data_IF_468155310911
#
_entry.id   IF_468155310911
#
_cell.length_a   1.000
_cell.length_b   1.000
_cell.length_c   1.000
_cell.angle_alpha   90.00
_cell.angle_beta   90.00
_cell.angle_gamma   90.00
#
_symmetry.space_group_name_H-M   'P 1'
#
loop_
_entity.id
_entity.type
_entity.pdbx_description
1 polymer ?
#
# COMPACT_ATOMS: atom_id res chain seq x y z
N UNK A 1 15.37 -7.83 -14.68
CA UNK A 1 16.24 -6.46 -14.98
C UNK A 1 17.52 -6.91 -14.41
N UNK A 2 18.59 -6.26 -14.92
CA UNK A 2 20.21 -6.75 -14.66
C UNK A 2 20.47 -5.77 -13.33
N UNK A 3 21.28 -6.35 -12.46
CA UNK A 3 21.66 -5.53 -10.99
C UNK A 3 22.68 -4.74 -11.55
N UNK A 4 22.43 -3.62 -11.13
CA UNK A 4 23.47 -2.52 -10.93
C UNK A 4 23.30 -1.84 -9.46
N UNK A 5 24.81 -1.29 -9.76
CA UNK A 5 25.50 -0.92 -8.22
C UNK A 5 25.37 0.52 -8.23
N UNK A 6 25.52 1.30 -6.92
CA UNK A 6 25.83 2.66 -6.59
C UNK A 6 26.14 2.97 -5.40
N UNK A 7 26.83 3.75 -5.46
CA UNK A 7 27.45 4.24 -3.99
C UNK A 7 26.33 4.73 -2.97
N UNK A 8 26.25 4.47 -1.96
CA UNK A 8 26.00 5.21 -1.01
C UNK A 8 26.13 6.34 -0.70
N UNK A 9 25.06 7.46 -0.92
CA UNK A 9 25.81 8.82 -0.36
C UNK A 9 26.01 9.26 1.16
N UNK A 10 27.24 9.66 1.06
CA UNK A 10 28.10 9.73 2.35
C UNK A 10 28.61 8.98 2.74
N UNK A 11 28.62 7.64 2.33
CA UNK A 11 29.65 5.88 2.41
C UNK A 11 30.12 6.16 1.28
N UNK A 12 30.83 7.11 0.02
CA UNK A 12 31.02 6.51 -1.09
C UNK A 12 32.73 6.05 -0.94
N UNK A 13 32.86 4.94 -1.97
CA UNK A 13 34.10 3.72 -1.66
C UNK A 13 34.11 3.04 -0.20
N UNK A 14 32.94 2.84 0.27
CA UNK A 14 32.85 2.21 1.41
C UNK A 14 31.62 0.95 1.23
N UNK A 15 30.43 1.52 0.95
CA UNK A 15 29.42 0.61 0.69
C UNK A 15 28.47 0.85 -0.68
N UNK A 16 28.29 0.34 -1.44
CA UNK A 16 27.16 0.52 -2.69
C UNK A 16 25.99 -0.07 -2.03
N UNK A 17 24.71 0.08 -2.45
CA UNK A 17 23.26 -0.17 -2.98
C UNK A 17 23.18 -0.71 -4.64
N UNK A 18 22.66 -1.78 -4.33
CA UNK A 18 21.69 -2.39 -5.80
C UNK A 18 20.48 -1.87 -6.06
N UNK A 19 20.17 -1.79 -7.53
CA UNK A 19 18.45 -1.60 -7.69
C UNK A 19 17.51 -3.27 -7.48
N UNK A 20 18.28 -3.81 -6.75
CA UNK A 20 17.70 -5.13 -6.54
C UNK A 20 17.13 -4.98 -4.81
N UNK A 21 17.62 -4.02 -4.22
CA UNK A 21 17.71 -3.46 -3.07
C UNK A 21 18.75 -4.45 -1.67
N UNK A 22 20.05 -4.88 -2.32
CA UNK A 22 21.18 -5.53 -1.70
C UNK A 22 22.14 -4.70 -1.47
N UNK A 23 22.67 -4.38 -0.61
CA UNK A 23 24.02 -4.17 0.13
C UNK A 23 25.48 -5.01 -0.02
N UNK A 24 26.52 -3.78 -0.44
CA UNK A 24 27.71 -4.64 -0.48
C UNK A 24 28.88 -3.31 0.17
N UNK A 25 29.62 -3.95 1.20
CA UNK A 25 30.96 -3.37 1.50
C UNK A 25 32.26 -3.23 0.12
N UNK A 26 32.67 -2.38 -0.16
CA UNK A 26 33.66 -2.39 -0.53
C UNK A 26 35.03 -3.33 -0.76
N UNK A 27 36.14 -3.79 -0.90
CA UNK A 27 36.97 -3.59 -0.11
C UNK A 27 37.65 -2.59 0.27
N UNK A 28 38.32 -3.02 1.58
CA UNK A 28 39.23 -2.15 2.07
C UNK A 28 40.25 -2.06 3.19
N UNK A 29 41.26 -1.65 3.78
CA UNK A 29 42.63 -1.92 4.00
C UNK A 29 41.69 -1.67 6.06
N UNK A 30 42.22 -2.39 6.66
CA UNK A 30 41.35 -2.32 8.26
C UNK A 30 42.74 -3.32 9.06
N UNK A 31 43.69 -2.26 9.44
CA UNK A 31 45.06 -2.06 9.57
C UNK A 31 45.20 -3.03 8.85
N UNK A 32 46.23 -3.99 9.04
CA UNK A 32 47.36 -4.75 8.16
C UNK A 32 46.37 -5.51 7.22
N UNK A 33 45.34 -5.90 7.00
CA UNK A 33 44.78 -6.90 6.39
C UNK A 33 43.91 -6.03 5.53
N UNK A 34 43.09 -6.48 4.28
CA UNK A 34 42.71 -6.53 3.08
C UNK A 34 41.42 -7.23 3.08
N UNK A 35 40.20 -6.50 3.62
CA UNK A 35 39.16 -7.31 3.44
C UNK A 35 38.43 -7.03 2.14
N UNK A 36 37.82 -8.29 1.51
CA UNK A 36 37.27 -8.12 0.64
C UNK A 36 35.48 -7.78 0.29
N UNK A 37 35.35 -7.76 -1.02
CA UNK A 37 33.67 -6.89 -0.85
C UNK A 37 32.88 -8.12 -0.20
N UNK A 38 32.12 -7.74 0.37
CA UNK A 38 30.97 -8.68 0.64
C UNK A 38 29.11 -8.35 1.01
N UNK A 39 28.68 -8.41 0.77
CA UNK A 39 27.25 -8.49 0.99
C UNK A 39 26.91 -8.52 2.39
N UNK A 40 26.37 -7.21 2.39
CA UNK A 40 25.69 -7.23 3.83
C UNK A 40 24.79 -7.75 4.46
N UNK A 41 24.37 -8.24 5.70
CA UNK A 41 23.09 -8.86 6.03
C UNK A 41 22.52 -7.78 6.56
N UNK A 42 20.87 -7.45 6.08
CA UNK A 42 19.88 -7.17 6.72
C UNK A 42 19.22 -8.15 7.41
N UNK A 43 18.33 -6.78 8.10
CA UNK A 43 17.63 -7.54 9.21
C UNK A 43 16.18 -6.34 9.47
N UNK A 44 15.37 -7.22 9.51
CA UNK A 44 13.92 -6.29 9.74
C UNK A 44 13.60 -5.82 11.06
N UNK A 45 13.40 -4.23 10.86
CA UNK A 45 12.95 -3.32 12.13
C UNK A 45 11.58 -3.08 11.64
N UNK A 46 10.25 -3.01 12.91
CA UNK A 46 9.18 -2.20 12.65
C UNK A 46 8.83 -2.63 11.12
N UNK A 47 8.83 -3.73 10.54
CA UNK A 47 7.80 -4.20 9.11
C UNK A 47 9.07 -3.53 8.19
N UNK A 48 10.55 -3.54 8.24
CA UNK A 48 10.94 -2.54 6.92
C UNK A 48 12.70 -3.34 7.28
N UNK A 49 12.66 -3.50 5.99
CA UNK A 49 14.48 -4.21 6.41
C UNK A 49 15.56 -2.74 6.46
N UNK A 50 16.26 -3.21 7.54
CA UNK A 50 17.55 -1.93 7.70
C UNK A 50 18.79 -2.92 7.36
N UNK A 51 19.52 -2.14 7.20
CA UNK A 51 21.45 -2.31 7.25
C UNK A 51 22.34 -1.82 8.47
N UNK A 52 22.97 -1.60 8.84
CA UNK A 52 23.83 -1.31 9.70
C UNK A 52 25.33 -0.44 8.75
N UNK A 53 26.01 -0.20 8.46
CA UNK A 53 26.67 1.00 7.79
C UNK A 53 28.11 1.45 8.35
N UNK A 54 28.82 0.91 8.81
CA UNK A 54 30.11 1.85 9.62
C UNK A 54 31.05 2.92 8.86
N UNK A 55 31.09 4.08 9.44
CA UNK A 55 31.98 5.39 8.90
C UNK A 55 32.40 5.75 10.23
N UNK A 56 33.61 6.05 10.33
CA UNK A 56 34.10 6.85 11.30
C UNK A 56 33.70 6.33 12.88
N UNK A 57 34.03 5.37 12.73
CA UNK A 57 34.29 4.64 14.61
C UNK A 57 32.66 4.80 14.70
N UNK A 58 31.55 5.22 13.86
CA UNK A 58 30.22 5.24 14.14
C UNK A 58 29.65 4.02 13.35
N UNK A 59 28.15 3.25 13.79
CA UNK A 59 27.16 2.59 13.16
C UNK A 59 25.91 3.14 13.23
N UNK A 60 25.54 3.42 11.77
CA UNK A 60 24.17 4.06 11.52
C UNK A 60 22.92 2.60 10.91
N UNK A 61 22.36 2.29 11.22
CA UNK A 61 21.24 1.96 10.84
C UNK A 61 20.18 2.46 9.60
N UNK A 62 20.29 1.99 8.65
CA UNK A 62 19.58 2.32 7.52
C UNK A 62 18.95 1.90 6.86
N UNK A 63 17.67 2.74 6.62
CA UNK A 63 16.51 2.16 5.54
C UNK A 63 16.75 1.51 4.40
N UNK A 64 16.56 0.35 3.42
CA UNK A 64 17.13 -0.50 2.74
C UNK A 64 16.39 0.40 1.62
N UNK A 65 15.09 0.62 1.45
CA UNK A 65 14.21 1.39 -0.30
C UNK A 65 14.52 2.89 0.23
N UNK A 66 14.92 3.60 1.26
CA UNK A 66 15.29 4.51 1.43
C UNK A 66 16.56 4.92 0.54
N UNK A 67 17.75 4.24 1.08
CA UNK A 67 19.37 3.73 0.26
C UNK A 67 19.06 3.38 -1.57
N UNK A 68 17.74 2.91 -2.01
CA UNK A 68 17.61 2.17 -3.20
C UNK A 68 16.80 3.64 -3.77
N UNK A 69 16.18 4.62 -3.22
CA UNK A 69 15.77 5.71 -3.58
C UNK A 69 16.21 6.73 -3.34
N UNK A 70 17.21 7.11 -3.16
CA UNK A 70 18.42 8.00 -2.90
C UNK A 70 19.13 7.64 -4.06
N UNK A 71 19.53 6.32 -4.50
CA UNK A 71 20.58 6.49 -5.42
C UNK A 71 19.84 5.90 -6.68
N UNK A 72 18.51 5.83 -6.89
CA UNK A 72 18.22 5.19 -8.37
C UNK A 72 17.13 5.98 -9.00
N UNK A 73 16.22 6.50 -7.87
CA UNK A 73 14.93 7.08 -8.14
C UNK A 73 14.95 9.12 -8.30
N UNK A 74 14.79 9.39 -9.53
CA UNK A 74 15.01 10.82 -9.30
C UNK A 74 13.31 11.50 -8.66
N UNK A 75 13.81 12.52 -7.79
CA UNK A 75 13.50 13.27 -6.63
C UNK A 75 12.52 14.89 -6.88
N UNK A 76 12.17 15.14 -8.12
CA UNK A 76 12.37 16.65 -8.81
C UNK A 76 11.24 17.69 -7.70
N UNK A 77 10.30 16.41 -6.84
CA UNK A 77 9.37 17.44 -5.74
C UNK A 77 10.07 17.54 -4.84
N UNK A 78 11.13 16.94 -3.98
CA UNK A 78 11.88 16.70 -3.18
C UNK A 78 11.07 16.28 -1.77
N UNK A 79 10.04 15.21 -2.33
CA UNK A 79 9.46 14.20 -1.86
C UNK A 79 10.36 13.87 -0.30
N UNK A 80 9.30 13.58 0.77
CA UNK A 80 10.04 12.58 2.10
C UNK A 80 10.07 12.00 2.25
N UNK A 81 8.97 11.30 1.63
CA UNK A 81 8.30 9.43 1.94
C UNK A 81 9.05 8.60 0.63
N UNK A 82 8.98 7.23 0.86
CA UNK A 82 9.22 6.34 -0.09
C UNK A 82 7.90 5.22 -0.09
N UNK A 83 7.03 5.12 -0.96
CA UNK A 83 6.38 3.82 -1.20
C UNK A 83 6.70 2.88 -1.88
N UNK A 84 5.98 1.76 -0.87
CA UNK A 84 5.88 0.14 -1.83
C UNK A 84 5.18 0.16 -2.72
N UNK A 85 4.96 0.05 -4.17
CA UNK A 85 4.03 0.18 -4.67
C UNK A 85 2.87 -1.62 -4.81
N UNK A 86 3.89 -2.15 -3.97
CA UNK A 86 2.95 -3.53 -3.99
C UNK A 86 2.51 -3.58 -2.09
N UNK A 87 2.70 -2.84 -1.16
CA UNK A 87 2.30 -2.31 0.03
C UNK A 87 3.53 -3.70 0.88
N UNK A 88 4.09 -4.52 -0.38
CA UNK A 88 5.28 -5.49 0.47
C UNK A 88 6.72 -4.17 0.66
N UNK A 89 6.80 -3.98 2.32
CA UNK A 89 8.30 -3.17 3.22
C UNK A 89 9.36 -3.84 2.73
N UNK A 90 9.25 -5.07 2.53
CA UNK A 90 10.73 -6.23 2.00
C UNK A 90 11.19 -6.21 0.75
N UNK A 91 9.92 -5.92 -0.52
CA UNK A 91 10.64 -5.51 -1.77
C UNK A 91 11.36 -4.46 -2.24
N UNK A 92 12.48 -4.09 -1.60
CA UNK A 92 13.41 -2.64 -2.01
C UNK A 92 13.29 -2.72 -3.34
N UNK A 93 12.86 -3.68 -4.18
CA UNK A 93 13.64 -3.12 -5.76
C UNK A 93 13.06 -1.84 -5.87
N UNK A 94 13.79 -1.02 -7.15
CA UNK A 94 13.47 0.05 -8.07
C UNK A 94 12.44 0.07 -8.62
N UNK A 95 11.91 -0.37 -8.95
CA UNK A 95 10.57 -0.76 -9.86
C UNK A 95 9.62 -0.35 -8.46
N UNK A 96 9.82 -1.44 -7.56
CA UNK A 96 8.25 -1.09 -7.09
C UNK A 96 8.61 -0.07 -5.70
N UNK A 97 9.66 1.06 -5.78
CA UNK A 97 9.67 2.11 -5.07
C UNK A 97 9.31 3.15 -5.73
N UNK A 98 8.71 4.59 -5.07
CA UNK A 98 8.71 5.60 -5.56
C UNK A 98 8.56 6.66 -4.93
N UNK A 99 9.37 7.71 -5.03
CA UNK A 99 9.26 9.25 -4.14
C UNK A 99 7.73 9.40 -3.94
N UNK A 100 7.46 9.97 -2.72
CA UNK A 100 5.81 10.24 -2.32
C UNK A 100 5.66 11.63 -1.40
N UNK A 101 4.66 12.31 -1.29
CA UNK A 101 4.31 12.93 -0.11
C UNK A 101 3.97 11.83 1.16
N UNK A 102 3.34 12.82 1.82
CA UNK A 102 2.78 12.34 2.98
C UNK A 102 1.30 11.77 2.83
N UNK A 103 0.54 12.55 2.10
CA UNK A 103 -0.79 12.31 1.98
C UNK A 103 -1.03 11.34 1.19
N UNK A 104 -0.03 11.13 0.18
CA UNK A 104 -0.88 10.10 -0.53
C UNK A 104 -0.23 8.45 -0.34
N UNK A 105 1.20 8.70 0.62
CA UNK A 105 1.51 7.70 1.41
C UNK A 105 0.55 7.26 2.12
N UNK A 106 -0.06 7.75 3.36
CA UNK A 106 -1.36 7.47 3.86
C UNK A 106 -2.38 6.89 3.16
N UNK A 107 -2.90 7.46 2.26
CA UNK A 107 -3.81 7.28 1.57
C UNK A 107 -3.28 5.81 0.24
N UNK A 108 -2.34 5.50 0.07
CA UNK A 108 -1.90 4.52 -0.72
C UNK A 108 -2.08 3.19 -0.53
N UNK A 109 -3.19 2.16 -1.50
CA UNK A 109 -3.32 0.81 -1.31
C UNK A 109 -4.14 0.45 -0.41
N UNK A 110 -4.36 -0.37 0.71
CA UNK A 110 -5.04 -1.19 1.60
C UNK A 110 -4.79 -0.31 3.13
N UNK A 111 -3.87 1.00 3.49
CA UNK A 111 -3.90 1.45 4.25
C UNK A 111 -4.80 1.96 4.73
N UNK A 112 -5.87 2.80 4.34
CA UNK A 112 -6.97 3.20 4.39
C UNK A 112 -8.17 2.31 5.05
N UNK A 113 -7.97 1.18 4.42
CA UNK A 113 -8.73 0.06 4.54
C UNK A 113 -8.83 -0.93 6.17
N UNK A 114 -7.66 -0.74 6.31
CA UNK A 114 -7.33 -1.04 7.64
C UNK A 114 -7.87 -0.33 8.55
N UNK A 115 -7.52 1.22 8.51
CA UNK A 115 -7.74 1.92 9.65
C UNK A 115 -9.12 2.25 9.38
N UNK A 116 -10.05 1.76 8.82
CA UNK A 116 -11.35 2.18 8.26
C UNK A 116 -12.24 0.93 9.27
N UNK A 117 -13.29 1.15 9.47
CA UNK A 117 -14.30 0.35 10.01
C UNK A 117 -15.65 0.13 9.10
N UNK A 118 -15.30 -1.02 8.72
CA UNK A 118 -16.72 -0.85 7.46
C UNK A 118 -17.92 -0.84 8.15
N UNK A 119 -19.00 -0.56 7.81
CA UNK A 119 -20.33 -0.63 8.43
C UNK A 119 -21.54 -0.50 7.20
N UNK A 120 -22.43 -1.62 8.07
CA UNK A 120 -23.68 -2.24 6.99
C UNK A 120 -24.44 -1.82 7.56
N UNK A 121 -25.67 -0.95 6.58
CA UNK A 121 -26.55 -0.14 6.57
C UNK A 121 -28.03 -1.43 6.77
N UNK A 122 -28.44 -1.87 8.21
CA UNK A 122 -29.93 -2.99 8.15
C UNK A 122 -30.83 -2.29 7.46
N UNK A 123 -30.96 -1.41 7.68
CA UNK A 123 -32.42 -0.71 7.28
C UNK A 123 -32.08 -0.43 5.48
N UNK A 124 -31.26 -0.29 5.08
CA UNK A 124 -31.23 -0.68 3.44
C UNK A 124 -30.83 -1.61 2.69
N UNK A 125 -29.62 -2.79 3.83
CA UNK A 125 -29.00 -3.50 2.79
C UNK A 125 -27.38 -2.82 2.37
N UNK A 126 -27.11 -1.80 2.45
CA UNK A 126 -26.43 -1.19 2.21
C UNK A 126 -25.04 -1.35 2.53
N UNK A 127 -23.49 -1.64 1.75
CA UNK A 127 -22.15 -1.97 2.81
C UNK A 127 -21.50 -0.60 2.20
N UNK A 128 -20.49 -0.12 3.39
CA UNK A 128 -19.81 0.88 3.23
C UNK A 128 -18.01 0.49 3.81
N UNK A 129 -17.17 0.98 3.14
CA UNK A 129 -16.09 0.89 3.21
C UNK A 129 -14.82 1.42 4.95
N UNK A 130 -16.52 2.63 4.86
CA UNK A 130 -16.05 3.41 6.47
C UNK A 130 -17.01 3.87 6.79
N UNK A 131 -17.25 4.30 8.28
CA UNK A 131 -18.13 5.45 8.82
C UNK A 131 -18.32 6.86 7.75
N UNK A 132 -17.10 7.19 7.31
CA UNK A 132 -17.01 8.49 7.04
C UNK A 132 -18.02 8.17 5.40
N UNK A 133 -18.04 7.32 4.57
CA UNK A 133 -18.13 7.04 3.53
C UNK A 133 -19.84 6.55 3.42
N UNK A 134 -20.61 6.13 4.86
CA UNK A 134 -21.84 5.89 5.23
C UNK A 134 -22.47 7.29 5.07
N UNK A 135 -21.61 7.98 6.36
CA UNK A 135 -22.31 9.16 6.75
C UNK A 135 -22.25 10.15 5.28
N UNK A 136 -21.47 10.23 4.17
CA UNK A 136 -21.83 11.03 2.98
C UNK A 136 -22.61 10.46 2.41
N UNK A 137 -23.11 9.33 2.35
CA UNK A 137 -24.16 8.78 1.31
C UNK A 137 -25.69 9.02 1.78
N UNK A 138 -25.45 9.20 3.40
CA UNK A 138 -26.92 9.72 3.49
C UNK A 138 -26.97 11.04 4.42
N UNK A 139 -26.34 12.14 4.14
CA UNK A 139 -25.73 13.48 4.34
C UNK A 139 -25.38 13.92 5.83
N UNK A 140 -25.00 12.57 7.04
CA UNK A 140 -24.81 12.66 8.35
C UNK A 140 -23.94 13.39 8.59
N UNK A 141 -24.10 14.45 9.25
CA UNK A 141 -23.33 15.40 9.88
C UNK A 141 -22.17 15.09 10.55
N UNK A 142 -22.39 14.27 11.46
CA UNK A 142 -21.35 13.45 12.59
C UNK A 142 -21.19 12.19 11.98
N UNK A 143 -20.63 11.97 12.30
CA UNK A 143 -20.17 10.23 11.27
C UNK A 143 -19.83 9.28 12.73
N UNK A 144 -19.61 10.04 13.70
CA UNK A 144 -19.85 9.03 15.04
C UNK A 144 -20.68 8.87 15.63
N UNK A 145 -21.85 9.08 15.46
CA UNK A 145 -23.35 8.55 15.64
C UNK A 145 -23.37 7.25 14.51
N UNK A 146 -22.93 6.93 13.40
CA UNK A 146 -22.77 5.89 12.98
C UNK A 146 -22.05 4.66 13.97
N UNK A 147 -20.89 5.17 14.37
CA UNK A 147 -20.13 4.14 15.49
C UNK A 147 -20.72 4.24 16.98
N UNK A 148 -22.07 4.89 17.20
CA UNK A 148 -22.33 4.92 18.55
C UNK A 148 -23.82 4.01 18.64
N UNK A 149 -24.20 3.75 17.06
CA UNK A 149 -25.50 2.98 16.46
C UNK A 149 -25.03 1.93 16.46
N UNK A 150 -23.71 1.66 16.03
CA UNK A 150 -22.94 0.23 15.51
C UNK A 150 -22.67 -0.69 16.58
N UNK A 151 -22.44 0.59 17.92
CA UNK A 151 -21.89 -0.03 19.49
C UNK A 151 -22.95 -0.09 20.81
N UNK A 152 -24.66 0.07 19.69
CA UNK A 152 -25.59 -0.14 20.61
C UNK A 152 -26.04 1.24 21.29
N UNK A 153 -25.30 1.81 21.42
CA UNK A 153 -25.44 3.68 22.15
C UNK A 153 -26.36 4.10 21.99
N UNK A 154 -26.81 3.60 20.55
CA UNK A 154 -28.08 4.71 19.96
C UNK A 154 -28.64 3.81 18.66
N UNK A 155 -29.89 3.93 18.95
CA UNK A 155 -30.89 3.28 18.08
C UNK A 155 -30.99 3.09 16.97
N UNK A 156 -30.33 4.49 16.25
CA UNK A 156 -30.80 4.75 14.76
C UNK A 156 -29.75 6.12 14.98
N UNK A 157 -29.02 6.24 13.63
CA UNK A 157 -28.65 7.61 13.09
C UNK A 157 -28.98 7.76 11.25
N UNK A 158 -29.32 8.84 11.37
CA UNK A 158 -29.79 9.03 9.94
C UNK A 158 -31.40 8.56 9.66
N UNK A 159 -32.01 9.01 8.30
CA UNK A 159 -32.88 8.50 7.72
C UNK A 159 -32.95 8.03 6.32
N UNK A 160 -33.51 7.39 5.79
CA UNK A 160 -33.68 6.65 4.72
C UNK A 160 -34.58 7.75 3.46
N UNK A 161 -33.68 8.40 2.46
CA UNK A 161 -34.15 9.51 1.65
C UNK A 161 -35.37 8.91 1.52
N UNK A 162 -35.61 7.89 0.82
CA UNK A 162 -37.34 7.75 0.10
C UNK A 162 -37.95 7.58 0.90
N UNK A 163 -37.95 6.62 2.06
CA UNK A 163 -38.48 5.60 2.69
C UNK A 163 -38.97 6.71 4.32
N UNK A 164 -37.97 7.72 4.72
CA UNK A 164 -38.15 8.32 5.63
C UNK A 164 -38.03 7.21 6.97
N UNK A 165 -37.53 6.13 7.06
CA UNK A 165 -37.27 4.70 8.08
C UNK A 165 -35.85 5.59 8.30
N UNK A 166 -35.72 5.61 10.13
CA UNK A 166 -34.78 5.61 10.93
C UNK A 166 -33.08 4.44 10.40
N UNK A 167 -32.52 4.86 9.94
CA UNK A 167 -31.19 3.48 9.55
C UNK A 167 -30.46 3.23 11.01
N UNK A 168 -30.20 2.22 10.86
CA UNK A 168 -29.84 1.23 11.99
C UNK A 168 -28.40 0.76 11.08
N UNK A 169 -27.06 0.79 11.87
CA UNK A 169 -26.20 0.59 11.40
C UNK A 169 -25.58 -0.64 12.56
N UNK A 170 -24.52 -1.33 11.46
CA UNK A 170 -23.95 -2.26 12.23
C UNK A 170 -22.06 -2.24 11.59
N UNK A 171 -21.38 -2.92 12.38
CA UNK A 171 -19.81 -3.42 11.74
C UNK A 171 -20.03 -4.55 11.42
N UNK A 172 -19.45 -4.18 10.72
CA UNK A 172 -18.57 -5.71 9.84
C UNK A 172 -17.65 -6.21 10.15
N UNK A 173 -17.88 -6.88 10.94
CA UNK A 173 -16.81 -8.11 11.34
C UNK A 173 -16.54 -9.12 10.31
N UNK A 174 -14.87 -9.13 9.62
CA UNK A 174 -14.75 -10.53 8.44
C UNK A 174 -13.76 -11.35 9.58
N UNK A 175 -13.86 -12.55 9.18
CA UNK A 175 -14.06 -13.84 9.25
C UNK A 175 -12.47 -13.84 8.74
N UNK A 176 -11.53 -14.95 9.02
CA UNK A 176 -9.90 -15.24 8.20
C UNK A 176 -10.50 -15.79 6.87
N UNK A 177 -11.71 -16.24 5.86
CA UNK A 177 -12.58 -16.51 5.25
C UNK A 177 -12.27 -16.02 4.31
N UNK A 178 -13.78 -14.73 4.97
CA UNK A 178 -13.93 -13.85 4.54
C UNK A 178 -12.76 -12.52 3.81
N UNK A 179 -11.68 -12.66 5.01
CA UNK A 179 -10.43 -11.82 5.00
C UNK A 179 -9.68 -12.14 3.52
N UNK A 180 -9.82 -13.19 3.84
CA UNK A 180 -8.85 -14.01 2.35
C UNK A 180 -9.66 -13.69 1.08
N UNK A 181 -10.92 -13.55 1.01
CA UNK A 181 -11.41 -13.51 -0.39
C UNK A 181 -11.61 -11.47 -0.36
N UNK A 182 -11.45 -10.48 0.32
CA UNK A 182 -11.37 -9.28 0.49
C UNK A 182 -10.29 -9.41 -0.17
N UNK A 183 -9.23 -9.98 0.76
CA UNK A 183 -7.55 -9.76 0.00
C UNK A 183 -7.22 -9.87 -1.30
N UNK A 184 -7.51 -10.98 -1.52
CA UNK A 184 -7.66 -11.80 -3.37
C UNK A 184 -8.54 -10.35 -4.24
N UNK A 185 -9.54 -10.05 -4.05
CA UNK A 185 -10.19 -9.01 -4.63
C UNK A 185 -9.65 -7.53 -4.53
N UNK A 186 -8.99 -7.16 -3.62
CA UNK A 186 -8.08 -6.28 -3.12
C UNK A 186 -6.68 -5.94 -3.86
N UNK A 187 -6.05 -7.41 -4.00
CA UNK A 187 -5.11 -7.75 -4.97
C UNK A 187 -5.00 -7.62 -6.50
N UNK A 188 -6.53 -7.54 -6.87
CA UNK A 188 -6.79 -7.24 -8.28
C UNK A 188 -7.20 -6.38 -8.53
N UNK A 189 -7.88 -5.35 -7.55
CA UNK A 189 -7.66 -3.66 -7.73
C UNK A 189 -6.41 -2.89 -8.22
N UNK A 190 -5.56 -3.69 -6.99
CA UNK A 190 -3.92 -3.19 -7.53
C UNK A 190 -3.82 -3.31 -8.42
N UNK A 191 -3.26 -4.58 -8.61
CA UNK A 191 -3.16 -4.74 -9.99
C UNK A 191 -3.71 -4.28 -11.26
N UNK A 192 -5.20 -4.34 -10.92
CA UNK A 192 -5.62 -3.46 -12.51
C UNK A 192 -5.30 -2.43 -12.22
N UNK A 193 -5.37 -1.28 -11.35
CA UNK A 193 -4.90 0.05 -11.15
C UNK A 193 -3.46 0.35 -11.78
N UNK A 194 -2.30 -0.87 -11.32
CA UNK A 194 -0.89 -0.87 -11.92
C UNK A 194 -0.84 -1.15 -13.56
N UNK A 195 -1.61 -1.73 -13.73
CA UNK A 195 -1.59 -2.05 -15.40
C UNK A 195 -2.24 -1.23 -16.00
N UNK A 196 -2.98 -0.39 -15.67
CA UNK A 196 -3.88 0.84 -15.65
C UNK A 196 -2.95 2.03 -15.85
N UNK A 197 -2.25 2.50 -15.16
CA UNK A 197 -0.82 2.99 -14.90
C UNK A 197 -0.21 2.87 -16.34
N UNK A 198 0.49 1.69 -16.70
CA UNK A 198 1.41 1.20 -17.16
C UNK A 198 0.95 1.51 -19.03
N UNK A 199 -0.02 1.53 -19.08
CA UNK A 199 -1.26 1.68 -20.96
C UNK A 199 -1.90 2.56 -20.37
N UNK A 200 -2.02 3.82 -21.15
CA UNK A 200 -2.91 5.23 -21.25
C UNK A 200 -3.75 5.03 -21.84
N UNK A 201 -4.27 4.00 -23.22
CA UNK A 201 -5.07 3.74 -23.93
C UNK A 201 -5.50 2.93 -23.51
N UNK A 202 -5.51 1.70 -22.69
CA UNK A 202 -6.65 1.02 -21.95
C UNK A 202 -7.33 1.27 -20.42
N UNK A 203 -6.71 2.60 -20.03
CA UNK A 203 -6.91 3.19 -18.81
C UNK A 203 -8.52 3.63 -18.50
N UNK A 204 -9.43 3.40 -19.80
CA UNK A 204 -10.69 4.19 -19.74
C UNK A 204 -11.58 2.32 -19.50
N UNK A 205 -10.77 1.28 -20.43
CA UNK A 205 -11.80 0.40 -20.42
C UNK A 205 -11.49 -0.45 -18.73
N UNK A 206 -10.11 0.14 -18.45
CA UNK A 206 -9.60 -1.11 -16.86
C UNK A 206 -10.75 -0.12 -15.52
N UNK A 207 -10.93 1.28 -16.36
CA UNK A 207 -11.69 1.94 -14.95
C UNK A 207 -13.06 1.48 -14.96
N UNK A 208 -13.83 1.42 -15.99
CA UNK A 208 -15.26 0.57 -16.33
C UNK A 208 -15.43 -0.66 -15.69
N UNK A 209 -14.34 -0.58 -15.76
CA UNK A 209 -14.07 -2.75 -15.35
C UNK A 209 -13.93 -2.32 -13.99
N UNK A 210 -13.64 -1.89 -13.20
CA UNK A 210 -13.08 -1.28 -11.70
C UNK A 210 -14.10 -0.92 -11.31
N UNK A 211 -15.11 -0.50 -12.17
CA UNK A 211 -16.46 0.46 -11.57
C UNK A 211 -17.67 -0.37 -11.23
N UNK A 212 -17.63 -1.37 -12.29
CA UNK A 212 -18.58 -2.55 -12.61
C UNK A 212 -18.43 -3.36 -11.35
N UNK A 213 -16.78 -3.84 -11.00
CA UNK A 213 -16.44 -4.39 -9.76
C UNK A 213 -16.80 -3.95 -8.51
N UNK A 214 -16.51 -2.79 -8.02
CA UNK A 214 -16.99 -2.27 -6.73
C UNK A 214 -18.26 -2.09 -6.81
N UNK A 215 -18.81 -2.23 -7.61
CA UNK A 215 -20.31 -1.69 -7.39
C UNK A 215 -21.12 -2.94 -7.58
N UNK A 216 -20.59 -3.73 -7.94
CA UNK A 216 -21.22 -5.14 -7.56
C UNK A 216 -22.28 -5.84 -9.28
N UNK A 217 -21.47 -4.72 -10.15
CA UNK A 217 -22.44 -4.96 -11.22
C UNK A 217 -21.55 -6.02 -12.36
N UNK A 218 -20.74 -6.42 -11.67
CA UNK A 218 -19.78 -7.85 -12.17
C UNK A 218 -19.42 -8.74 -10.89
N UNK A 219 -19.18 -10.35 -11.44
CA UNK A 219 -18.76 -10.66 -10.56
C UNK A 219 -17.42 -11.20 -10.97
N UNK A 220 -16.30 -12.14 -9.93
CA UNK A 220 -15.12 -12.48 -10.07
C UNK A 220 -15.37 -14.04 -11.17
N UNK A 221 -16.16 -14.49 -11.41
CA UNK A 221 -16.43 -15.51 -12.39
C UNK A 221 -16.23 -14.57 -13.96
N UNK A 222 -17.39 -13.83 -14.10
CA UNK A 222 -17.29 -13.54 -15.00
C UNK A 222 -16.32 -12.49 -15.74
N UNK A 223 -15.13 -11.43 -14.52
CA UNK A 223 -13.36 -11.53 -14.93
C UNK A 223 -12.88 -12.64 -15.08
N UNK A 224 -13.01 -13.59 -14.69
CA UNK A 224 -12.04 -14.71 -15.34
C UNK A 224 -12.51 -15.11 -16.51
N UNK A 225 -13.81 -15.43 -16.27
CA UNK A 225 -13.91 -15.25 -17.80
C UNK A 225 -13.40 -14.30 -19.33
N UNK A 226 -13.41 -13.18 -19.32
CA UNK A 226 -12.94 -12.23 -19.77
C UNK A 226 -11.48 -12.46 -20.43
N UNK A 227 -10.82 -13.03 -19.33
CA UNK A 227 -9.59 -13.31 -18.72
C UNK A 227 -8.82 -14.07 -19.57
N UNK A 228 -9.96 -15.30 -19.87
CA UNK A 228 -10.10 -16.71 -20.49
C UNK A 228 -9.60 -16.83 -22.09
N UNK A 229 -9.66 -15.70 -22.59
CA UNK A 229 -9.98 -15.94 -24.08
C UNK A 229 -8.83 -15.77 -24.91
N UNK A 230 -7.87 -15.31 -24.45
CA UNK A 230 -6.27 -14.95 -24.46
C UNK A 230 -5.41 -16.10 -24.42
N UNK A 231 -5.48 -17.27 -25.83
CA UNK A 231 -4.90 -18.02 -26.00
C UNK A 231 -4.66 -17.93 -27.55
#
# INVERSE_FOLDING_TARGET
MKEEWRDILGYEGLYQISNLGRVKSLPKLSGNRMLEESIRAQYECRGYMKVNLYKDKTVKGMLVHRLVAYAFLDNPNEYTQVNHKDENKHNNRVDNLEWCDAKYNINYGTGNLRRSKPVYCVTTGEFFNSITDAAKAYDIKNNEDIGRTCKGKRESCGKDPITGVPLKWEYVYFDEEFESVINYQRSQIVYWQQLAAANKEELDYYRDLVKALVNGEMDIATLKELEGDEE
#
